data_IF_642607360804
#
_entry.id   IF_642607360804
#
_cell.length_a   1.000
_cell.length_b   1.000
_cell.length_c   1.000
_cell.angle_alpha   90.00
_cell.angle_beta   90.00
_cell.angle_gamma   90.00
#
_symmetry.space_group_name_H-M   'P 1'
#
loop_
_entity.id
_entity.type
_entity.pdbx_description
1 polymer ?
#
# COMPACT_ATOMS: atom_id res chain seq x y z
N UNK A 1 -7.32 24.42 8.77
CA UNK A 1 -7.33 22.72 8.39
C UNK A 1 -8.31 22.19 8.56
N UNK A 2 -9.02 21.72 8.20
CA UNK A 2 -10.18 21.08 8.19
C UNK A 2 -10.09 19.59 9.43
N UNK A 3 -11.04 19.62 10.49
CA UNK A 3 -10.73 18.76 11.48
C UNK A 3 -12.04 17.91 11.36
N UNK A 4 -12.02 16.60 11.62
CA UNK A 4 -13.37 15.50 11.81
C UNK A 4 -12.56 14.79 12.89
N UNK A 5 -13.95 15.13 13.56
CA UNK A 5 -14.61 14.41 14.92
C UNK A 5 -15.41 12.87 14.73
N UNK A 6 -14.49 11.84 14.92
CA UNK A 6 -15.45 10.86 14.90
C UNK A 6 -15.75 10.18 16.62
N UNK A 7 -17.29 10.18 16.63
CA UNK A 7 -18.03 10.00 17.89
C UNK A 7 -18.36 8.83 17.78
N UNK A 8 -18.56 7.96 19.06
CA UNK A 8 -19.14 6.46 18.84
C UNK A 8 -18.54 5.48 18.23
N UNK A 9 -17.14 5.48 18.44
CA UNK A 9 -16.20 4.15 17.48
C UNK A 9 -16.48 2.87 18.07
N UNK A 10 -17.10 1.89 17.63
CA UNK A 10 -17.12 0.66 18.21
C UNK A 10 -15.79 0.04 18.99
N UNK A 11 -15.56 -0.62 20.26
CA UNK A 11 -14.21 -0.31 20.37
C UNK A 11 -13.26 -1.58 19.46
N UNK A 12 -14.08 -2.35 19.11
CA UNK A 12 -13.91 -3.57 18.37
C UNK A 12 -13.04 -2.87 16.73
N UNK A 13 -14.03 -1.94 16.33
CA UNK A 13 -13.25 -0.99 15.24
C UNK A 13 -11.99 -0.13 15.43
N UNK A 14 -12.25 0.05 16.94
CA UNK A 14 -11.00 1.58 17.35
C UNK A 14 -9.35 0.26 17.25
N UNK A 15 -9.69 -1.21 18.19
CA UNK A 15 -8.92 -1.67 18.33
C UNK A 15 -8.37 -2.66 17.22
N UNK A 16 -8.79 -2.60 15.63
CA UNK A 16 -8.40 -2.89 14.41
C UNK A 16 -7.64 -1.98 13.74
N UNK A 17 -8.37 -0.92 13.88
CA UNK A 17 -7.74 0.58 13.41
C UNK A 17 -6.12 0.80 14.31
N UNK A 18 -6.28 0.79 15.65
CA UNK A 18 -4.82 0.87 16.06
C UNK A 18 -3.77 -0.32 15.61
N UNK A 19 -4.33 -1.89 16.16
CA UNK A 19 -3.08 -2.57 15.22
C UNK A 19 -2.79 -2.22 13.92
N UNK A 20 -3.67 -1.74 13.10
CA UNK A 20 -3.26 -1.06 12.19
C UNK A 20 -2.42 -0.61 11.68
N UNK A 21 -2.57 0.88 12.35
CA UNK A 21 -1.61 2.09 12.65
C UNK A 21 -0.19 1.25 12.87
N UNK A 22 -0.04 0.50 14.36
CA UNK A 22 1.04 0.08 14.49
C UNK A 22 2.46 -0.75 13.32
N UNK A 23 1.47 -1.25 12.78
CA UNK A 23 2.08 -2.46 11.46
C UNK A 23 2.66 -1.59 10.56
N UNK A 24 1.81 -0.59 10.23
CA UNK A 24 2.02 0.44 9.01
C UNK A 24 3.05 1.30 9.91
N UNK A 25 3.43 1.50 10.88
CA UNK A 25 4.07 2.50 12.00
C UNK A 25 3.94 4.00 11.66
N UNK A 26 2.17 4.43 11.62
CA UNK A 26 1.75 5.73 11.75
C UNK A 26 0.63 5.75 12.94
N UNK A 27 0.80 7.19 13.57
CA UNK A 27 -0.58 7.37 13.55
C UNK A 27 -2.01 6.90 13.86
N UNK A 28 -2.73 7.16 14.75
CA UNK A 28 -4.28 6.30 14.62
C UNK A 28 -4.79 7.91 13.53
N UNK A 29 -4.04 8.77 13.69
CA UNK A 29 -5.17 9.88 12.74
C UNK A 29 -4.44 9.36 11.37
N UNK A 30 -3.22 9.61 11.15
CA UNK A 30 -2.12 9.41 9.73
C UNK A 30 -3.36 8.06 9.38
N UNK A 31 -3.46 6.30 10.08
CA UNK A 31 -4.12 6.27 9.43
C UNK A 31 -5.90 6.33 9.23
N UNK A 32 -6.38 6.85 9.90
CA UNK A 32 -8.00 7.11 9.52
C UNK A 32 -7.52 8.03 8.01
N UNK A 33 -6.90 8.95 8.01
CA UNK A 33 -6.61 10.01 6.95
C UNK A 33 -6.10 8.74 5.52
N UNK A 34 -5.59 7.52 5.81
CA UNK A 34 -5.23 6.56 4.37
C UNK A 34 -6.44 5.94 4.20
N UNK A 35 -7.25 5.47 5.01
CA UNK A 35 -8.66 4.47 5.28
C UNK A 35 -9.56 6.00 4.57
N UNK A 36 -9.72 6.77 5.02
CA UNK A 36 -10.93 7.74 3.68
C UNK A 36 -9.97 8.43 2.45
N UNK A 37 -8.66 8.37 2.47
CA UNK A 37 -8.29 8.54 1.09
C UNK A 37 -8.33 6.82 0.08
N UNK A 38 -8.21 6.28 0.78
CA UNK A 38 -8.43 4.48 0.31
C UNK A 38 -9.75 4.70 -0.06
N UNK A 39 -10.91 4.83 0.95
CA UNK A 39 -12.34 4.79 0.91
C UNK A 39 -12.88 5.68 -0.13
N UNK A 40 -12.31 6.97 -1.00
CA UNK A 40 -12.79 8.47 -1.61
C UNK A 40 -11.98 8.21 -2.93
N UNK A 41 -10.03 8.02 -2.80
CA UNK A 41 -9.97 7.54 -4.31
C UNK A 41 -9.74 6.18 -4.57
N UNK A 42 -10.61 5.12 -3.99
CA UNK A 42 -10.97 3.77 -4.83
C UNK A 42 -11.90 4.11 -5.84
N UNK A 43 -12.44 5.32 -6.18
CA UNK A 43 -13.03 5.60 -7.06
C UNK A 43 -12.33 6.69 -8.26
N UNK A 44 -12.08 5.92 -9.34
CA UNK A 44 -10.95 6.50 -10.53
C UNK A 44 -9.86 6.44 -10.08
N UNK A 45 -9.41 4.64 -10.59
CA UNK A 45 -7.83 4.76 -11.39
C UNK A 45 -7.99 5.31 -12.72
N UNK A 46 -7.20 6.87 -12.38
CA UNK A 46 -6.85 7.49 -13.53
C UNK A 46 -6.32 6.19 -14.90
N UNK A 47 -6.66 5.84 -15.70
CA UNK A 47 -5.75 4.22 -16.25
C UNK A 47 -4.37 5.54 -16.59
N UNK A 48 -4.16 6.32 -17.51
CA UNK A 48 -3.00 7.42 -17.87
C UNK A 48 -1.76 7.57 -16.90
N UNK A 49 -2.47 7.61 -15.36
CA UNK A 49 -1.62 7.85 -14.67
C UNK A 49 -0.76 6.52 -13.97
N UNK A 50 -1.92 5.48 -14.26
CA UNK A 50 -1.96 3.98 -13.76
C UNK A 50 -0.91 3.15 -15.22
N UNK A 51 -0.95 3.49 -16.21
CA UNK A 51 -0.22 3.25 -17.45
C UNK A 51 1.33 3.81 -16.96
N UNK A 52 1.30 4.96 -16.96
CA UNK A 52 2.45 6.34 -16.67
C UNK A 52 3.57 5.32 -15.62
N UNK A 53 2.67 5.01 -14.66
CA UNK A 53 3.51 4.63 -12.92
C UNK A 53 3.92 3.31 -14.04
N UNK A 54 3.63 2.22 -14.77
CA UNK A 54 3.38 0.76 -15.08
C UNK A 54 4.85 1.41 -15.59
N UNK A 55 5.04 1.99 -16.66
CA UNK A 55 6.02 2.44 -17.23
C UNK A 55 7.61 2.48 -17.50
N UNK A 56 7.13 3.81 -15.94
CA UNK A 56 8.31 4.13 -14.59
C UNK A 56 9.15 3.08 -14.15
N UNK A 57 8.00 2.09 -13.88
CA UNK A 57 7.93 0.52 -13.03
C UNK A 57 9.40 -0.30 -14.13
N UNK A 58 8.38 -0.04 -15.33
CA UNK A 58 9.37 -1.10 -16.14
C UNK A 58 10.46 -0.86 -16.55
N UNK A 59 10.69 0.32 -16.70
CA UNK A 59 11.98 1.04 -16.85
C UNK A 59 13.37 0.79 -15.86
N UNK A 60 12.92 1.04 -14.85
CA UNK A 60 13.83 0.91 -14.08
C UNK A 60 14.08 -1.11 -13.87
N UNK A 61 13.67 -1.59 -14.38
CA UNK A 61 13.54 -3.07 -14.52
C UNK A 61 14.61 -3.46 -15.59
N UNK A 62 14.10 -2.21 -17.27
CA UNK A 62 14.48 -3.02 -18.42
C UNK A 62 15.40 -3.37 -18.99
N UNK A 63 16.44 -2.69 -17.87
CA UNK A 63 18.17 -3.71 -18.01
C UNK A 63 18.68 -4.73 -17.27
N UNK A 64 17.56 -5.15 -16.70
CA UNK A 64 17.97 -6.78 -15.42
C UNK A 64 16.16 -7.01 -15.71
N UNK A 65 16.42 -8.19 -16.58
CA UNK A 65 15.61 -9.22 -17.63
C UNK A 65 15.97 -10.74 -16.84
N UNK A 66 15.31 -10.93 -15.70
CA UNK A 66 15.66 -12.28 -14.50
C UNK A 66 15.03 -13.42 -15.92
N UNK A 67 15.65 -14.06 -15.86
CA UNK A 67 14.96 -15.52 -16.68
C UNK A 67 13.96 -16.18 -15.33
N UNK A 68 13.36 -16.90 -16.04
CA UNK A 68 12.81 -18.10 -14.89
C UNK A 68 13.98 -18.77 -14.50
N UNK A 69 14.70 -19.02 -14.55
CA UNK A 69 16.08 -20.43 -13.95
C UNK A 69 16.40 -19.63 -13.13
N UNK A 70 16.95 -18.30 -13.60
CA UNK A 70 17.80 -17.38 -12.25
C UNK A 70 16.83 -17.07 -11.24
N UNK A 71 15.38 -16.76 -11.69
CA UNK A 71 14.73 -16.59 -10.49
C UNK A 71 14.35 -17.84 -9.57
N UNK A 72 14.14 -19.29 -10.08
CA UNK A 72 14.33 -20.03 -9.29
C UNK A 72 15.66 -20.29 -8.85
N UNK A 73 16.56 -20.03 -9.22
CA UNK A 73 18.10 -20.24 -8.85
C UNK A 73 17.98 -19.18 -7.45
N UNK A 74 17.58 -18.26 -7.01
CA UNK A 74 17.39 -16.95 -6.54
C UNK A 74 16.28 -17.31 -5.33
N UNK A 75 15.35 -17.92 -5.47
CA UNK A 75 14.49 -18.72 -4.28
C UNK A 75 15.08 -19.59 -4.06
N UNK A 76 15.70 -20.34 -4.60
CA UNK A 76 16.65 -21.61 -3.70
C UNK A 76 17.56 -21.60 -2.41
N UNK A 77 18.40 -20.27 -3.44
CA UNK A 77 19.77 -20.25 -2.38
C UNK A 77 19.61 -19.40 -1.44
N UNK A 78 18.02 -18.85 -1.15
CA UNK A 78 17.77 -18.09 0.54
C UNK A 78 17.20 -19.25 0.88
N UNK A 79 16.81 -20.05 0.80
CA UNK A 79 16.09 -21.51 1.60
C UNK A 79 16.51 -22.45 2.14
N UNK A 80 17.35 -22.37 3.50
CA UNK A 80 17.54 -23.71 3.75
C UNK A 80 16.67 -24.47 4.12
#
# INVERSE_FOLDING_TARGET
MPTITIKNIPDALYERLKRRAQMNRRSINSEIIVCLERALYSQRVDPEALLARARQLRQKTAGHIITDAEFTRAKTEGRP
#
